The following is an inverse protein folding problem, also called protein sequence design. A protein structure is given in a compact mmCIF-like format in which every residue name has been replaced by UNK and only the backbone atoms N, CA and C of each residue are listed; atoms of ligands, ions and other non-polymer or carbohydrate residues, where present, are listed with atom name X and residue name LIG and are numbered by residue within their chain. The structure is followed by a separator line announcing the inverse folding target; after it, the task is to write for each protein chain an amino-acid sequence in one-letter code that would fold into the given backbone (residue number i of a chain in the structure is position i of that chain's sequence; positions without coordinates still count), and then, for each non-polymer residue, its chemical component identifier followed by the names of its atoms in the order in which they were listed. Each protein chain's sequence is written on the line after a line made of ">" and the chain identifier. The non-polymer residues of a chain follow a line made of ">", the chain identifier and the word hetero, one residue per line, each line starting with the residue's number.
data_IF_606700790239
#
_entry.id   IF_606700790239
#
_cell.length_a   1.000
_cell.length_b   1.000
_cell.length_c   1.000
_cell.angle_alpha   90.00
_cell.angle_beta   90.00
_cell.angle_gamma   90.00
#
_symmetry.space_group_name_H-M   'P 1'
#
loop_
_entity.id
_entity.type
_entity.pdbx_description
1 polymer ?
#
# COMPACT_ATOMS: atom_id res chain seq x y z
N UNK A 1 -19.62 -8.09 3.15
CA UNK A 1 -20.35 -7.56 4.32
C UNK A 1 -20.90 -6.24 4.30
N UNK A 2 -22.73 -6.05 4.55
CA UNK A 2 -22.76 -4.77 4.77
C UNK A 2 -22.43 -4.10 5.63
N UNK A 3 -21.17 -2.75 5.20
CA UNK A 3 -20.84 -1.80 6.33
C UNK A 3 -21.53 -1.14 6.72
N UNK A 4 -22.35 -0.80 8.30
CA UNK A 4 -23.30 0.29 8.53
C UNK A 4 -22.55 0.99 9.18
N UNK A 5 -22.83 2.35 8.94
CA UNK A 5 -22.16 3.61 9.72
C UNK A 5 -21.34 3.81 10.93
N UNK A 6 -21.99 3.06 11.36
CA UNK A 6 -21.39 2.46 12.92
C UNK A 6 -19.85 1.11 12.65
N UNK A 7 -19.55 0.99 12.08
CA UNK A 7 -18.64 0.20 11.81
C UNK A 7 -17.16 1.04 11.24
N UNK A 8 -17.63 2.19 10.42
CA UNK A 8 -16.79 3.32 9.81
C UNK A 8 -15.56 3.97 10.98
N UNK A 9 -16.79 3.86 12.12
CA UNK A 9 -16.23 5.12 13.20
C UNK A 9 -15.41 3.83 14.29
N UNK A 10 -15.29 2.44 14.40
CA UNK A 10 -14.66 1.46 15.12
C UNK A 10 -13.49 0.58 14.90
N UNK A 11 -14.13 0.59 12.83
CA UNK A 11 -13.08 -0.89 12.59
C UNK A 11 -11.31 -0.21 12.27
N UNK A 12 -11.07 -0.70 13.36
CA UNK A 12 -8.80 -0.71 12.85
C UNK A 12 -8.82 -1.48 12.36
N UNK A 13 -8.89 -2.29 11.72
CA UNK A 13 -8.31 -3.21 10.96
C UNK A 13 -8.98 -4.27 10.44
N UNK A 14 -8.74 -3.73 9.10
CA UNK A 14 -9.39 -5.05 7.26
C UNK A 14 -8.40 -5.66 6.78
N UNK A 15 -8.62 -6.34 6.23
CA UNK A 15 -8.27 -7.61 5.77
C UNK A 15 -9.17 -8.33 4.30
N UNK A 16 -8.65 -8.40 3.02
CA UNK A 16 -8.58 -9.01 2.27
C UNK A 16 -7.44 -9.72 1.75
N UNK A 17 -7.65 -11.08 1.77
CA UNK A 17 -6.49 -11.84 1.10
C UNK A 17 -6.87 -12.38 -0.46
N UNK A 18 -6.08 -12.18 -1.20
CA UNK A 18 -6.35 -13.08 -2.52
C UNK A 18 -7.79 -12.73 -3.02
N UNK A 19 -8.48 -12.15 -2.87
CA UNK A 19 -9.34 -10.96 -3.07
C UNK A 19 -9.65 -10.19 -4.36
N UNK A 20 -10.56 -10.30 -5.24
CA UNK A 20 -10.64 -9.39 -6.57
C UNK A 20 -11.53 -8.15 -5.71
N UNK A 21 -10.91 -6.83 -5.83
CA UNK A 21 -11.45 -6.02 -5.41
C UNK A 21 -11.77 -5.06 -6.91
N UNK A 22 -13.00 -4.81 -6.91
CA UNK A 22 -13.85 -3.98 -7.39
C UNK A 22 -14.02 -2.41 -7.01
N UNK A 23 -14.62 -1.48 -7.68
CA UNK A 23 -14.93 -0.08 -6.75
C UNK A 23 -15.92 -0.19 -6.01
N UNK A 24 -16.83 -0.99 -6.17
CA UNK A 24 -17.64 -0.69 -5.01
C UNK A 24 -17.21 -0.90 -3.75
N UNK A 25 -15.71 -2.08 -3.41
CA UNK A 25 -15.22 -2.43 -2.47
C UNK A 25 -14.31 -1.27 -2.13
N UNK A 26 -13.80 -0.72 -3.15
CA UNK A 26 -12.83 0.12 -2.93
C UNK A 26 -13.66 1.67 -2.21
N UNK A 27 -14.55 1.78 -2.69
CA UNK A 27 -15.40 2.94 -2.35
C UNK A 27 -15.65 3.13 -0.97
N UNK A 28 -16.38 1.59 -0.89
CA UNK A 28 -16.55 1.09 0.79
C UNK A 28 -15.39 1.56 1.76
N UNK A 29 -14.61 1.03 1.53
CA UNK A 29 -12.95 0.36 2.12
C UNK A 29 -12.75 2.16 2.66
N UNK A 30 -12.95 3.24 1.68
CA UNK A 30 -12.24 4.52 1.88
C UNK A 30 -13.19 5.24 2.88
N UNK A 31 -14.43 4.08 3.03
CA UNK A 31 -15.39 5.54 4.11
C UNK A 31 -14.51 5.40 5.62
N UNK A 32 -13.62 4.12 5.32
CA UNK A 32 -13.16 3.32 7.40
C UNK A 32 -12.33 4.70 7.71
N UNK A 33 -12.92 5.45 8.52
CA UNK A 33 -12.54 6.81 9.75
C UNK A 33 -11.33 6.48 10.53
N UNK A 34 -11.39 5.44 11.41
CA UNK A 34 -10.87 4.90 12.35
C UNK A 34 -9.80 3.98 11.68
N UNK A 35 -9.61 3.49 10.60
CA UNK A 35 -8.54 1.94 10.33
C UNK A 35 -7.25 2.27 10.42
N UNK A 36 -6.34 1.23 11.29
CA UNK A 36 -4.98 1.28 11.61
C UNK A 36 -4.33 0.61 10.28
N UNK A 37 -5.08 -0.60 10.61
CA UNK A 37 -4.32 -1.59 9.80
C UNK A 37 -5.19 -2.05 8.41
N UNK A 38 -4.73 -2.27 7.76
CA UNK A 38 -5.15 -2.69 6.16
C UNK A 38 -4.40 -3.80 5.25
N UNK A 39 -5.01 -4.75 5.28
CA UNK A 39 -3.98 -6.15 4.55
C UNK A 39 -5.01 -6.11 3.27
N UNK A 40 -4.37 -6.65 2.03
CA UNK A 40 -4.75 -6.36 0.81
C UNK A 40 -3.68 -7.58 0.15
N UNK A 41 -3.23 -8.36 0.82
CA UNK A 41 -1.96 -9.08 0.13
C UNK A 41 -2.81 -10.21 -0.86
N UNK A 42 -1.89 -10.02 -2.15
CA UNK A 42 -2.53 -11.14 -2.91
C UNK A 42 -3.72 -10.91 -3.36
N UNK A 43 -4.47 -9.79 -3.46
CA UNK A 43 -5.25 -8.86 -3.86
C UNK A 43 -5.13 -8.60 -5.45
N UNK A 44 -6.05 -9.05 -6.72
CA UNK A 44 -6.27 -7.95 -7.83
C UNK A 44 -7.06 -7.41 -7.55
N UNK A 45 -6.67 -5.67 -8.38
CA UNK A 45 -7.85 -4.90 -8.91
C UNK A 45 -8.52 -5.67 -10.18
N UNK A 46 -9.72 -5.29 -10.31
CA UNK A 46 -10.35 -5.19 -11.65
C UNK A 46 -11.23 -3.84 -11.65
N UNK A 47 -10.31 -3.40 -13.36
CA UNK A 47 -11.20 -2.11 -13.54
C UNK A 47 -11.03 -0.95 -12.60
N UNK A 48 -10.11 -1.14 -11.80
CA UNK A 48 -9.69 0.01 -10.40
C UNK A 48 -8.05 -0.18 -9.89
N UNK A 49 -7.46 0.17 -9.63
CA UNK A 49 -6.31 0.30 -8.85
C UNK A 49 -6.60 0.53 -7.01
N UNK A 50 -5.06 1.46 -6.56
CA UNK A 50 -5.37 1.06 -5.20
C UNK A 50 -5.26 2.80 -4.98
N UNK A 51 -4.65 3.84 -5.99
CA UNK A 51 -5.01 5.08 -5.68
C UNK A 51 -6.32 5.47 -6.03
N UNK A 52 -6.94 4.79 -6.41
CA UNK A 52 -8.92 5.46 -6.98
C UNK A 52 -9.10 4.90 -5.59
N UNK A 53 -9.02 5.41 -4.57
CA UNK A 53 -9.64 5.47 -3.05
C UNK A 53 -9.22 6.77 -3.06
N UNK A 54 -8.31 7.65 -3.89
CA UNK A 54 -9.06 8.85 -4.04
C UNK A 54 -8.14 9.57 -2.73
N UNK A 55 -8.50 11.19 -2.60
CA UNK A 55 -9.00 12.21 -1.87
C UNK A 55 -9.66 11.97 -0.75
N UNK A 56 -11.03 11.35 -0.90
CA UNK A 56 -11.77 10.82 -0.41
C UNK A 56 -11.50 9.60 0.93
N UNK A 57 -10.46 9.16 0.85
CA UNK A 57 -10.06 8.18 1.72
C UNK A 57 -9.98 8.22 3.49
N UNK A 58 -10.86 8.48 3.88
CA UNK A 58 -10.95 9.19 5.57
C UNK A 58 -10.18 8.30 6.53
N UNK A 59 -9.05 7.43 5.97
CA UNK A 59 -8.39 7.02 6.87
C UNK A 59 -6.51 7.60 6.37
N UNK A 60 -6.55 8.44 6.13
CA UNK A 60 -5.39 9.28 5.67
C UNK A 60 -4.26 9.55 7.22
N UNK A 61 -5.02 10.05 8.17
CA UNK A 61 -4.36 10.26 9.20
C UNK A 61 -4.54 9.09 10.48
N UNK A 62 -4.80 8.06 10.05
CA UNK A 62 -4.81 7.14 10.93
C UNK A 62 -4.48 6.07 10.81
N UNK A 63 -4.19 5.06 9.13
CA UNK A 63 -3.24 4.31 9.09
C UNK A 63 -2.27 4.02 9.13
N UNK A 64 -1.76 2.95 10.12
CA UNK A 64 -0.36 2.97 10.23
C UNK A 64 0.38 1.14 9.77
N UNK A 65 -0.27 0.55 9.06
CA UNK A 65 0.19 -0.60 8.36
C UNK A 65 -0.71 -0.52 6.81
N UNK A 66 -0.13 -0.64 6.44
CA UNK A 66 -0.24 -1.33 4.59
C UNK A 66 0.13 -2.09 4.37
N UNK A 67 -0.32 -3.19 3.76
CA UNK A 67 0.06 -4.93 3.33
C UNK A 67 -0.44 -4.78 2.03
N UNK A 68 0.08 -4.25 0.85
CA UNK A 68 -0.24 -4.64 -0.69
C UNK A 68 1.44 -5.51 -1.28
N UNK A 69 1.75 -6.70 -0.28
CA UNK A 69 2.36 -7.68 -0.18
C UNK A 69 1.34 -8.77 -1.78
N UNK A 70 2.53 -9.07 -2.89
CA UNK A 70 1.89 -9.41 -4.12
C UNK A 70 0.76 -9.45 -4.48
N UNK A 71 0.67 -7.74 -4.88
CA UNK A 71 -0.35 -6.76 -5.79
C UNK A 71 0.71 -6.09 -6.78
N UNK A 72 -0.31 -6.34 -7.99
CA UNK A 72 0.65 -5.38 -8.91
C UNK A 72 -0.18 -4.17 -8.98
N UNK A 73 0.83 -2.99 -8.81
CA UNK A 73 0.79 -1.93 -8.55
C UNK A 73 1.63 -1.62 -9.90
N UNK A 74 0.88 0.08 -9.72
CA UNK A 74 1.00 1.15 -11.18
C UNK A 74 2.00 2.22 -10.62
N UNK A 75 2.60 2.91 -11.17
CA UNK A 75 3.17 4.16 -10.62
C UNK A 75 2.63 5.45 -9.86
N UNK A 76 1.65 5.28 -10.34
CA UNK A 76 0.12 6.19 -9.08
C UNK A 76 -0.17 5.50 -8.09
N UNK A 77 -0.31 4.57 -8.29
CA UNK A 77 -0.32 3.49 -6.54
C UNK A 77 0.61 4.10 -5.93
N UNK A 78 1.92 4.15 -6.53
CA UNK A 78 3.30 4.23 -5.38
C UNK A 78 2.95 5.99 -5.06
N UNK A 79 2.70 6.83 -5.99
CA UNK A 79 2.43 7.86 -5.36
C UNK A 79 1.66 8.58 -4.77
N UNK A 80 0.49 7.79 -4.75
CA UNK A 80 -0.53 7.82 -3.42
C UNK A 80 -0.19 7.50 -2.22
N UNK A 81 0.59 6.57 -2.13
CA UNK A 81 1.22 5.74 -0.55
C UNK A 81 1.58 6.90 0.37
N UNK A 82 2.43 8.28 -0.61
CA UNK A 82 2.38 9.48 0.04
C UNK A 82 1.52 10.33 1.25
N UNK A 83 0.05 9.53 0.55
CA UNK A 83 -0.89 10.67 1.27
C UNK A 83 -1.09 10.05 3.30
N UNK A 84 -0.71 8.80 2.74
CA UNK A 84 -0.57 8.08 4.66
C UNK A 84 0.42 8.84 5.52
N UNK A 85 0.13 9.68 6.42
CA UNK A 85 0.85 10.61 6.86
C UNK A 85 1.20 9.75 8.31
N UNK A 86 0.41 8.53 8.49
CA UNK A 86 0.81 7.94 9.78
C UNK A 86 1.36 6.15 9.59
N UNK A 87 1.95 6.02 8.24
CA UNK A 87 2.24 4.75 8.13
C UNK A 87 3.36 4.71 8.57
N UNK A 88 3.47 3.61 9.48
CA UNK A 88 4.67 3.15 9.98
C UNK A 88 5.55 2.18 9.72
N UNK A 89 4.67 1.16 8.63
CA UNK A 89 4.61 -0.24 7.82
C UNK A 89 4.13 -0.67 6.64
N UNK A 90 4.61 -0.65 5.89
CA UNK A 90 4.59 -0.55 4.33
C UNK A 90 5.17 -2.00 3.53
N UNK A 91 4.36 -3.02 3.33
CA UNK A 91 4.63 -4.05 2.64
C UNK A 91 4.80 -3.96 1.25
N UNK A 92 4.36 -4.04 0.17
CA UNK A 92 4.80 -4.16 -1.37
C UNK A 92 5.27 -5.41 -1.90
N UNK A 93 4.81 -5.14 -3.26
CA UNK A 93 5.52 -6.36 -4.30
C UNK A 93 6.65 -5.21 -4.91
N UNK A 94 7.85 -6.15 -5.27
CA UNK A 94 8.23 -4.99 -6.03
C UNK A 94 7.87 -5.00 -7.49
N UNK A 95 7.71 -3.58 -8.07
CA UNK A 95 7.18 -3.05 -9.68
C UNK A 95 8.54 -3.37 -9.87
N UNK A 96 7.33 -3.92 -11.61
CA UNK A 96 7.96 -4.15 -12.45
C UNK A 96 8.43 -3.17 -13.81
N UNK A 97 8.32 -1.86 -13.02
CA UNK A 97 8.81 -0.72 -13.51
C UNK A 97 10.35 0.15 -12.92
N UNK A 98 10.53 1.26 -13.71
CA UNK A 98 11.63 2.57 -13.53
C UNK A 98 11.79 2.42 -11.41
N UNK A 99 12.71 2.40 -11.12
CA UNK A 99 13.31 2.51 -9.55
C UNK A 99 12.72 4.07 -9.23
N UNK A 100 12.56 5.53 -10.24
CA UNK A 100 12.45 6.23 -9.55
C UNK A 100 11.52 6.75 -9.08
N UNK A 101 10.24 6.59 -9.07
CA UNK A 101 8.73 6.11 -8.58
C UNK A 101 8.94 5.52 -7.06
N UNK A 102 9.79 4.56 -6.71
CA UNK A 102 9.87 3.87 -5.82
C UNK A 102 10.43 4.70 -4.82
N UNK A 103 11.75 4.86 -5.15
CA UNK A 103 13.13 6.23 -4.56
C UNK A 103 11.81 6.89 -4.15
N UNK A 104 10.72 7.76 -4.96
CA UNK A 104 10.05 8.99 -4.61
C UNK A 104 9.24 8.62 -3.69
N UNK A 105 8.86 7.45 -3.60
CA UNK A 105 7.80 6.93 -2.59
C UNK A 105 8.70 7.00 -1.38
N UNK A 106 9.69 6.16 -1.16
CA UNK A 106 10.59 5.98 0.43
C UNK A 106 11.08 6.87 0.65
N UNK A 107 11.66 8.35 0.02
CA UNK A 107 12.15 9.73 0.84
C UNK A 107 10.82 9.97 1.34
N UNK A 108 9.24 10.04 0.84
CA UNK A 108 8.51 10.77 2.45
C UNK A 108 8.15 9.67 3.12
N UNK A 109 8.42 8.80 3.28
CA UNK A 109 8.04 7.50 4.48
C UNK A 109 9.59 7.56 5.59
N UNK A 110 10.17 8.60 5.65
CA UNK A 110 11.24 8.45 6.75
C UNK A 110 11.08 7.66 7.97
N UNK A 111 10.51 6.95 8.25
CA UNK A 111 9.73 6.63 9.18
C UNK A 111 8.86 5.44 9.09
N UNK A 112 9.31 4.94 8.30
CA UNK A 112 8.01 3.74 7.62
C UNK A 112 9.29 2.53 7.89
N UNK A 113 9.14 1.47 8.05
CA UNK A 113 9.39 -0.03 8.37
C UNK A 113 9.06 -0.24 6.30
N UNK A 114 10.01 -0.85 5.82
CA UNK A 114 9.51 -0.90 4.14
C UNK A 114 9.67 -2.09 4.03
N UNK A 115 8.97 -3.11 3.71
CA UNK A 115 8.83 -4.41 3.02
C UNK A 115 8.29 -4.94 1.81
N UNK A 116 9.64 -5.05 0.40
CA UNK A 116 9.68 -5.35 -0.48
C UNK A 116 9.84 -6.51 -0.48
N UNK A 117 8.54 -7.36 -1.74
CA UNK A 117 8.08 -8.61 -1.90
C UNK A 117 8.84 -8.88 -3.27
N UNK A 118 9.47 -9.67 -3.21
CA UNK A 118 10.45 -9.86 -4.83
C UNK A 118 9.37 -10.97 -5.68
N UNK A 119 9.33 -10.31 -6.77
CA UNK A 119 7.95 -11.17 -7.80
C UNK A 119 9.72 -12.30 -8.37
N UNK A 120 9.43 -13.16 -9.83
CA UNK A 120 10.31 -14.35 -9.94
C UNK A 120 11.42 -13.29 -10.83
N UNK A 121 11.48 -12.16 -10.84
CA UNK A 121 12.19 -11.97 -11.79
C UNK A 121 13.99 -11.37 -10.78
N UNK A 122 14.72 -11.90 -11.05
CA UNK A 122 15.83 -11.94 -10.52
C UNK A 122 16.96 -10.80 -10.61
N UNK A 123 16.58 -10.03 -11.57
CA UNK A 123 17.76 -9.16 -12.70
C UNK A 123 17.82 -7.88 -12.00
N UNK A 124 16.89 -7.66 -10.89
CA UNK A 124 16.69 -6.18 -10.24
C UNK A 124 17.39 -6.09 -9.53
N UNK A 125 17.11 -7.47 -8.80
CA UNK A 125 17.29 -7.48 -6.70
C UNK A 125 18.59 -6.61 -6.53
N UNK A 126 19.93 -7.22 -6.79
CA UNK A 126 21.14 -6.43 -6.69
C UNK A 126 21.16 -4.94 -6.63
N UNK A 127 20.77 -4.55 -7.70
CA UNK A 127 21.01 -3.24 -8.41
C UNK A 127 19.46 -2.56 -7.01
N UNK A 128 18.84 -2.79 -6.74
CA UNK A 128 17.67 -2.37 -5.66
C UNK A 128 18.29 -2.39 -4.60
N UNK A 129 18.73 -3.55 -4.22
CA UNK A 129 19.09 -3.77 -2.56
C UNK A 129 19.99 -2.91 -2.66
N UNK A 130 21.44 -2.90 -3.58
CA UNK A 130 22.77 -1.88 -3.43
C UNK A 130 22.18 -0.14 -3.34
N UNK A 131 21.02 0.29 -4.08
CA UNK A 131 20.33 1.46 -4.08
C UNK A 131 19.55 1.70 -2.47
N UNK A 132 18.91 0.87 -1.90
CA UNK A 132 18.30 0.57 -0.75
C UNK A 132 19.22 1.17 0.64
N UNK A 133 20.37 0.06 0.33
CA UNK A 133 21.81 0.32 1.56
C UNK A 133 22.09 1.72 1.49
N UNK A 134 22.69 2.24 0.33
CA UNK A 134 23.15 3.32 0.01
C UNK A 134 22.18 4.84 0.83
N UNK A 135 20.46 4.34 0.97
CA UNK A 135 19.55 5.83 1.37
C UNK A 135 19.55 5.26 2.56
N UNK A 136 20.35 4.23 3.81
CA UNK A 136 20.02 3.82 4.97
C UNK A 136 18.41 3.57 4.87
N UNK A 137 17.73 2.18 4.07
CA UNK A 137 16.71 1.72 3.92
C UNK A 137 17.39 0.30 4.52
N UNK A 138 16.32 0.14 5.46
CA UNK A 138 16.73 -1.66 5.67
C UNK A 138 15.35 -2.48 5.35
N UNK A 139 16.21 -3.21 4.75
CA UNK A 139 14.97 -4.45 4.09
C UNK A 139 15.21 -5.69 4.48
N UNK A 140 14.17 -5.88 5.62
CA UNK A 140 13.69 -6.85 6.59
C UNK A 140 12.69 -7.70 6.04
#
# INVERSE_FOLDING_TARGET
>A
PNLSEKYNLSLKKLSYISTILDEDIMNRMGQLEVLNELYLSKCSFIYTHFHKLGNFCKFFNSLKILDLSCVELNIEDLKYIKNFKKLIKLSIKMPDFDLIPLKNCLILLPNCQLQIFYGKQKGNYDIIRKYLFEQNVDLV
#
